data_IF_260843557394
#
_entry.id   IF_260843557394
#
_cell.length_a   1.000
_cell.length_b   1.000
_cell.length_c   1.000
_cell.angle_alpha   90.00
_cell.angle_beta   90.00
_cell.angle_gamma   90.00
#
_symmetry.space_group_name_H-M   'P 1'
#
loop_
_entity.id
_entity.type
_entity.pdbx_description
1 polymer ?
#
# COMPACT_ATOMS: atom_id res chain seq x y z
N UNK A 1 5.91 -17.75 -6.93
CA UNK A 1 5.09 -16.65 -6.45
C UNK A 1 5.82 -16.39 -5.05
N UNK A 2 6.01 -15.42 -4.52
CA UNK A 2 6.98 -15.05 -3.28
C UNK A 2 6.26 -14.00 -2.27
N UNK A 3 6.22 -13.79 -1.40
CA UNK A 3 6.07 -13.24 -0.43
C UNK A 3 6.76 -12.22 -0.37
N UNK A 4 6.73 -10.74 -0.35
CA UNK A 4 7.61 -9.69 -0.39
C UNK A 4 7.57 -9.29 1.27
N UNK A 5 8.59 -8.37 1.44
CA UNK A 5 8.40 -7.65 2.99
C UNK A 5 7.85 -6.01 2.59
N UNK A 6 6.64 -6.16 3.81
CA UNK A 6 5.94 -4.96 3.51
C UNK A 6 7.26 -4.00 4.17
N UNK A 7 7.25 -3.19 4.08
CA UNK A 7 7.88 -1.48 5.03
C UNK A 7 6.88 -1.23 5.92
N UNK A 8 7.44 -0.86 7.14
CA UNK A 8 6.75 -0.54 8.30
C UNK A 8 7.17 1.14 8.41
N UNK A 9 5.99 1.97 8.63
CA UNK A 9 6.58 3.32 9.12
C UNK A 9 7.06 3.50 10.16
N UNK A 10 8.27 4.41 10.78
CA UNK A 10 8.68 5.67 9.51
C UNK A 10 9.71 5.13 8.62
N UNK A 11 10.04 3.64 8.16
CA UNK A 11 10.66 3.70 7.22
C UNK A 11 10.99 4.40 5.91
N UNK A 12 12.01 5.52 5.65
CA UNK A 12 12.67 6.69 4.70
C UNK A 12 11.74 6.14 3.18
N UNK A 13 12.29 4.96 3.19
CA UNK A 13 11.94 4.34 1.80
C UNK A 13 10.61 4.64 1.20
N UNK A 14 9.48 4.13 2.14
CA UNK A 14 8.12 4.52 1.81
C UNK A 14 8.14 6.25 1.73
N UNK A 15 8.83 6.87 1.36
CA UNK A 15 8.93 8.32 0.92
C UNK A 15 9.19 8.66 0.09
N UNK A 16 9.96 7.81 -0.60
CA UNK A 16 10.23 7.60 -2.13
C UNK A 16 9.07 7.49 -2.89
N UNK A 17 9.19 8.33 -4.28
CA UNK A 17 8.15 8.63 -5.25
C UNK A 17 8.78 7.68 -6.42
N UNK A 18 7.45 6.83 -6.88
CA UNK A 18 8.16 6.16 -7.39
C UNK A 18 7.65 6.14 -8.96
N UNK A 19 8.84 5.60 -9.97
CA UNK A 19 8.91 6.11 -11.33
C UNK A 19 7.80 5.46 -11.94
N UNK A 20 7.07 6.04 -13.48
CA UNK A 20 6.42 5.02 -14.39
C UNK A 20 7.12 3.88 -14.65
N UNK A 21 6.05 2.96 -15.39
CA UNK A 21 6.34 1.62 -16.09
C UNK A 21 6.44 2.29 -17.22
N UNK A 22 7.53 1.73 -17.55
CA UNK A 22 8.04 1.84 -18.97
C UNK A 22 7.47 0.91 -19.99
N UNK A 23 7.11 -0.33 -19.48
CA UNK A 23 6.47 -1.25 -19.80
C UNK A 23 6.18 -2.27 -19.59
N UNK A 24 5.27 -3.00 -19.36
CA UNK A 24 4.86 -3.78 -18.86
C UNK A 24 4.99 -5.39 -19.05
N UNK A 25 6.30 -5.51 -18.94
CA UNK A 25 6.72 -6.78 -19.41
C UNK A 25 6.67 -8.01 -18.45
N UNK A 26 7.89 -9.32 -18.60
CA UNK A 26 7.22 -10.21 -17.32
C UNK A 26 7.92 -10.12 -16.34
N UNK A 27 8.77 -8.68 -15.72
CA UNK A 27 9.20 -8.83 -14.54
C UNK A 27 8.05 -7.85 -14.06
N UNK A 28 7.42 -7.10 -14.31
CA UNK A 28 6.32 -6.81 -14.03
C UNK A 28 5.48 -7.47 -13.77
N UNK A 29 5.27 -8.05 -14.51
CA UNK A 29 3.70 -9.72 -14.66
C UNK A 29 3.80 -10.04 -13.35
N UNK A 30 5.79 -10.58 -12.96
CA UNK A 30 6.06 -11.51 -12.01
C UNK A 30 5.74 -10.69 -10.69
N UNK A 31 6.49 -9.48 -10.46
CA UNK A 31 5.80 -8.36 -9.20
C UNK A 31 4.39 -8.34 -8.89
N UNK A 32 3.51 -8.11 -10.09
CA UNK A 32 2.32 -7.79 -9.75
C UNK A 32 1.82 -9.63 -9.02
N UNK A 33 1.81 -10.39 -9.31
CA UNK A 33 2.07 -12.15 -8.77
C UNK A 33 2.29 -12.11 -7.66
N UNK A 34 3.36 -11.76 -7.07
CA UNK A 34 4.07 -11.51 -6.36
C UNK A 34 3.37 -10.26 -4.72
N UNK A 35 3.11 -9.17 -5.51
CA UNK A 35 2.76 -8.06 -4.67
C UNK A 35 1.15 -8.71 -4.37
N UNK A 36 0.35 -9.72 -5.12
CA UNK A 36 -1.04 -10.17 -4.80
C UNK A 36 -0.95 -10.67 -3.78
N UNK A 37 -0.28 -11.66 -4.06
CA UNK A 37 0.68 -13.19 -3.27
C UNK A 37 0.73 -12.43 -1.55
N UNK A 38 1.53 -11.03 -1.65
CA UNK A 38 1.91 -10.77 -0.45
C UNK A 38 0.46 -10.06 0.10
N UNK A 39 -0.01 -9.35 -0.85
CA UNK A 39 -1.31 -8.82 -0.11
C UNK A 39 -2.95 -9.62 0.76
N UNK A 40 -2.87 -10.56 0.19
CA UNK A 40 -3.38 -11.87 0.64
C UNK A 40 -3.00 -12.27 1.74
N UNK A 41 -1.74 -12.55 2.34
CA UNK A 41 -1.36 -13.37 3.09
C UNK A 41 -1.00 -12.27 4.53
N UNK A 42 -0.94 -11.02 4.33
CA UNK A 42 -1.10 -9.79 4.88
C UNK A 42 -2.56 -9.39 5.11
N UNK A 43 -3.41 -10.32 4.73
CA UNK A 43 -4.96 -10.02 4.47
C UNK A 43 -5.29 -8.56 4.53
N UNK A 44 -4.44 -7.94 3.43
CA UNK A 44 -4.89 -6.44 3.09
C UNK A 44 -5.72 -6.66 1.78
N UNK A 45 -6.31 -5.13 1.28
CA UNK A 45 -6.97 -5.16 0.33
C UNK A 45 -6.52 -4.11 -0.81
N UNK A 46 -5.83 -3.56 -0.73
CA UNK A 46 -4.42 -2.88 -1.11
C UNK A 46 -2.87 -3.09 -1.14
N UNK A 47 -2.10 -2.84 -2.01
CA UNK A 47 -0.95 -2.81 -1.50
C UNK A 47 -0.16 -1.97 -3.27
N UNK A 48 0.69 -0.77 -2.32
CA UNK A 48 1.65 -0.33 -3.73
C UNK A 48 2.81 -0.87 -3.62
N UNK A 49 3.53 -0.77 -4.78
CA UNK A 49 4.94 -1.60 -5.25
C UNK A 49 5.87 -0.77 -3.74
N UNK A 50 5.57 0.54 -3.82
CA UNK A 50 7.00 1.06 -2.87
C UNK A 50 6.53 0.46 -1.54
N UNK A 51 5.12 0.11 -0.99
CA UNK A 51 5.47 -0.83 0.37
C UNK A 51 6.41 -1.93 0.22
N UNK A 52 6.66 -2.38 -0.75
CA UNK A 52 7.69 -3.36 -0.27
C UNK A 52 8.66 -3.20 -1.70
N UNK A 53 9.07 -2.26 -1.15
CA UNK A 53 10.58 -1.77 -1.88
C UNK A 53 11.07 -1.87 -3.60
N UNK A 54 9.83 -1.23 -4.03
CA UNK A 54 9.33 -1.70 -5.36
C UNK A 54 9.29 0.13 -5.92
N UNK A 55 10.27 0.85 -6.02
CA UNK A 55 9.67 2.41 -6.59
C UNK A 55 9.74 2.43 -7.91
N UNK A 56 8.08 1.84 -8.46
CA UNK A 56 7.19 1.94 -9.39
C UNK A 56 6.01 2.12 -9.53
N UNK A 57 5.42 2.84 -10.35
CA UNK A 57 4.04 3.05 -10.02
C UNK A 57 3.09 1.75 -10.53
N UNK A 58 3.18 1.11 -9.76
CA UNK A 58 2.05 0.02 -9.81
C UNK A 58 1.52 -0.30 -8.23
N UNK A 59 -0.01 -0.42 -8.74
CA UNK A 59 -0.61 -0.97 -6.73
C UNK A 59 -1.34 -2.19 -7.38
N UNK A 60 -2.03 -3.20 -6.38
CA UNK A 60 -2.90 -4.19 -6.55
C UNK A 60 -3.95 -3.79 -5.01
N UNK A 61 -5.55 -4.10 -6.10
CA UNK A 61 -6.86 -4.00 -5.15
C UNK A 61 -7.56 -5.28 -5.40
N UNK A 62 -7.81 -5.20 -4.44
CA UNK A 62 -9.13 -6.66 -4.20
C UNK A 62 -9.83 -6.25 -2.95
N UNK A 63 -10.75 -5.66 -3.31
CA UNK A 63 -12.02 -4.94 -2.27
C UNK A 63 -13.75 -6.32 -2.46
N UNK A 64 -12.95 -7.21 -3.27
CA UNK A 64 -13.85 -8.41 -3.15
C UNK A 64 -14.56 -9.09 -1.63
N UNK A 65 -15.68 -9.49 -1.27
CA UNK A 65 -15.96 -10.15 -0.32
C UNK A 65 -14.96 -11.83 0.49
N UNK A 66 -15.33 -11.91 -1.46
CA UNK A 66 -14.39 -13.00 -1.63
C UNK A 66 -13.00 -13.38 -2.01
N UNK A 67 -12.12 -12.15 -2.21
CA UNK A 67 -11.23 -12.13 -2.34
C UNK A 67 -10.90 -13.05 -3.30
N UNK A 68 -11.40 -12.52 -4.71
CA UNK A 68 -11.43 -13.57 -6.20
C UNK A 68 -11.72 -12.16 -7.29
N UNK A 69 -11.84 -11.36 -6.37
CA UNK A 69 -11.64 -10.25 -7.71
C UNK A 69 -10.08 -8.95 -7.74
N UNK A 70 -9.57 -9.62 -8.05
CA UNK A 70 -7.77 -8.55 -8.29
C UNK A 70 -8.05 -7.57 -8.92
N UNK A 71 -7.47 -6.23 -9.09
CA UNK A 71 -7.55 -5.37 -9.74
C UNK A 71 -6.06 -5.02 -9.96
N UNK A 72 -5.28 -4.47 -10.88
CA UNK A 72 -3.76 -4.26 -11.04
C UNK A 72 -4.21 -2.99 -11.82
N UNK A 73 -3.17 -2.10 -10.72
CA UNK A 73 -3.25 -0.48 -11.81
C UNK A 73 -1.76 -0.44 -11.97
N UNK A 74 -1.24 0.02 -13.35
CA UNK A 74 -0.20 0.32 -14.04
C UNK A 74 0.01 1.61 -14.37
N UNK A 75 0.81 2.61 -13.55
CA UNK A 75 0.74 4.02 -13.81
C UNK A 75 -0.42 4.74 -13.69
N UNK A 76 -1.08 4.41 -12.72
CA UNK A 76 -2.73 5.25 -11.89
C UNK A 76 -2.53 6.60 -11.96
N UNK A 77 -3.61 7.19 -12.74
CA UNK A 77 -3.87 8.69 -12.28
C UNK A 77 -5.36 9.09 -12.44
N UNK A 78 -6.04 9.34 -11.16
CA UNK A 78 -6.74 9.82 -10.84
C UNK A 78 -7.09 10.92 -11.72
N UNK A 79 -8.19 11.19 -12.98
CA UNK A 79 -8.40 12.18 -13.70
C UNK A 79 -9.98 13.06 -13.18
N UNK A 80 -10.67 12.57 -12.50
CA UNK A 80 -11.85 13.42 -12.19
C UNK A 80 -12.29 12.65 -10.31
N UNK A 81 -12.72 14.01 -9.75
CA UNK A 81 -12.80 13.36 -8.43
C UNK A 81 -14.21 13.90 -7.77
N UNK A 82 -15.06 13.72 -7.14
CA UNK A 82 -16.59 14.57 -7.04
C UNK A 82 -16.45 13.96 -5.83
N UNK A 83 -17.76 14.31 -4.77
CA UNK A 83 -17.85 14.07 -3.28
C UNK A 83 -16.92 13.79 -2.53
N UNK A 84 -16.57 14.66 -1.56
CA UNK A 84 -15.57 14.43 0.01
C UNK A 84 -16.20 13.70 0.99
N UNK A 85 -15.90 12.68 1.30
CA UNK A 85 -16.36 12.13 2.71
C UNK A 85 -15.20 11.35 3.51
N UNK A 86 -15.74 11.54 4.65
CA UNK A 86 -14.44 10.74 5.69
C UNK A 86 -14.61 9.31 5.73
N UNK A 87 -13.75 8.28 5.78
CA UNK A 87 -13.44 7.38 6.01
C UNK A 87 -12.70 7.24 6.79
N UNK A 88 -12.86 5.74 7.56
CA UNK A 88 -11.63 5.17 8.85
C UNK A 88 -10.96 4.35 7.58
N UNK A 89 -9.66 4.84 7.83
CA UNK A 89 -8.08 3.83 6.80
C UNK A 89 -7.79 3.18 7.63
N UNK A 90 -6.94 2.19 7.49
CA UNK A 90 -5.46 1.41 8.06
C UNK A 90 -4.81 1.25 7.03
N UNK A 91 -3.57 0.97 7.39
CA UNK A 91 -2.61 0.67 6.35
C UNK A 91 -1.47 -0.38 7.05
N UNK A 92 -0.86 -1.68 5.78
CA UNK A 92 -0.21 -2.71 6.19
C UNK A 92 0.68 -1.89 6.36
N UNK A 93 1.66 -1.00 5.88
CA UNK A 93 2.54 -0.01 6.29
C UNK A 93 2.56 0.78 7.96
N UNK A 94 1.34 0.74 8.32
CA UNK A 94 1.03 1.36 9.61
C UNK A 94 -0.13 0.28 10.41
N UNK A 95 1.00 -0.77 10.82
CA UNK A 95 -0.13 -1.92 11.39
C UNK A 95 -0.74 -1.08 12.35
N UNK A 96 -1.83 -1.67 13.13
CA UNK A 96 -2.66 -1.29 13.69
C UNK A 96 -3.13 -0.06 14.24
N UNK A 97 -3.04 0.57 13.45
CA UNK A 97 -3.30 2.27 13.57
C UNK A 97 -4.46 2.60 12.27
N UNK A 98 -6.00 3.05 12.96
CA UNK A 98 -7.17 3.30 12.43
C UNK A 98 -7.31 4.58 12.62
N UNK A 99 -7.45 5.55 11.42
CA UNK A 99 -8.22 6.82 11.48
C UNK A 99 -8.61 7.12 10.56
N UNK A 100 -9.56 8.05 11.09
CA UNK A 100 -10.59 8.83 9.77
C UNK A 100 -9.45 9.97 8.45
N UNK A 101 -10.24 9.84 7.71
CA UNK A 101 -8.97 10.29 6.33
C UNK A 101 -10.55 11.19 5.59
N UNK A 102 -9.98 12.27 4.98
CA UNK A 102 -11.21 13.14 3.94
C UNK A 102 -10.53 12.22 2.41
N UNK A 103 -11.83 11.83 2.18
CA UNK A 103 -10.95 11.42 0.34
C UNK A 103 -12.61 11.96 -0.06
N UNK A 104 -11.90 11.79 -1.65
CA UNK A 104 -13.12 11.62 -2.72
C UNK A 104 -14.51 10.36 -2.34
N UNK A 105 -15.37 10.71 -2.53
CA UNK A 105 -16.26 9.34 -2.68
C UNK A 105 -16.38 8.36 -4.10
N UNK A 106 -16.19 9.47 -4.89
CA UNK A 106 -15.81 9.10 -6.63
C UNK A 106 -14.94 9.42 -7.52
N UNK A 107 -14.65 8.42 -8.27
CA UNK A 107 -13.05 8.69 -8.99
C UNK A 107 -13.43 8.08 -10.41
N UNK A 108 -12.40 9.35 -10.98
CA UNK A 108 -12.17 8.16 -12.05
C UNK A 108 -10.54 8.25 -12.41
N UNK A 109 -10.19 6.85 -12.56
CA UNK A 109 -9.26 6.50 -12.86
C UNK A 109 -8.69 5.89 -14.29
N UNK A 110 -7.45 6.99 -14.75
CA UNK A 110 -6.89 6.21 -16.08
C UNK A 110 -5.51 5.19 -15.11
N UNK A 111 -5.37 4.07 -15.91
CA UNK A 111 -4.18 2.89 -15.59
C UNK A 111 -4.01 2.16 -17.15
N UNK A 112 -2.87 1.14 -17.11
CA UNK A 112 -2.28 0.26 -17.60
C UNK A 112 -3.31 -1.13 -16.61
N UNK A 113 -3.75 -1.84 -17.39
CA UNK A 113 -3.76 -3.48 -16.94
C UNK A 113 -2.66 -4.34 -16.99
N UNK A 114 -2.43 -5.36 -16.22
CA UNK A 114 -1.31 -6.40 -16.51
C UNK A 114 -0.54 -6.80 -17.56
N UNK A 115 -1.71 -6.78 -18.72
CA UNK A 115 -0.84 -7.07 -20.01
C UNK A 115 -0.61 -5.63 -20.53
N UNK A 116 -0.55 -4.27 -20.03
CA UNK A 116 -0.13 -2.81 -20.28
C UNK A 116 -0.84 -2.34 -21.24
N UNK A 117 -2.21 -3.00 -21.18
CA UNK A 117 -3.62 -2.19 -22.36
C UNK A 117 -4.24 -0.78 -21.40
N UNK A 118 -4.62 0.35 -22.24
CA UNK A 118 -4.82 1.47 -21.25
C UNK A 118 -6.66 0.73 -21.12
N UNK A 119 -6.74 2.02 -20.23
CA UNK A 119 -8.06 1.71 -19.17
C UNK A 119 -8.17 2.85 -18.93
N UNK A 120 -9.66 2.98 -18.46
CA UNK A 120 -10.63 4.07 -17.35
C UNK A 120 -11.44 3.01 -16.60
N UNK A 121 -11.52 3.42 -15.23
CA UNK A 121 -12.47 2.95 -14.35
C UNK A 121 -13.49 4.48 -13.32
N UNK A 122 -14.83 4.61 -13.54
CA UNK A 122 -15.16 5.00 -12.77
C UNK A 122 -15.37 4.29 -11.14
N UNK A 123 -14.48 4.81 -10.35
CA UNK A 123 -15.29 3.66 -8.80
C UNK A 123 -15.63 4.16 -7.73
N UNK A 124 -16.67 4.07 -6.78
CA UNK A 124 -16.89 4.43 -6.30
C UNK A 124 -16.71 4.21 -4.88
N UNK A 125 -16.98 4.33 -3.12
CA UNK A 125 -17.24 3.66 -2.11
C UNK A 125 -16.02 3.35 -1.75
N UNK A 126 -15.81 2.06 -1.18
CA UNK A 126 -14.27 1.25 -0.55
C UNK A 126 -13.37 1.42 -1.81
N UNK A 127 -13.84 0.87 -3.05
CA UNK A 127 -12.81 0.74 -4.37
C UNK A 127 -12.26 2.85 -4.89
N UNK A 128 -13.02 3.06 -4.38
CA UNK A 128 -12.46 4.65 -4.71
C UNK A 128 -11.42 5.56 -3.83
N UNK A 129 -11.64 4.96 -2.43
CA UNK A 129 -10.78 5.33 -1.55
C UNK A 129 -9.39 4.32 -1.33
N UNK A 130 -9.49 2.85 -1.85
CA UNK A 130 -8.66 2.13 -1.57
C UNK A 130 -7.79 2.75 -2.86
N UNK A 131 -8.12 3.24 -3.97
CA UNK A 131 -7.19 3.47 -5.08
C UNK A 131 -6.39 4.65 -4.86
N UNK A 132 -7.22 5.91 -4.20
CA UNK A 132 -6.75 6.96 -3.41
C UNK A 132 -5.46 6.82 -2.18
N UNK A 133 -5.63 6.01 -1.34
CA UNK A 133 -5.03 5.52 -0.33
C UNK A 133 -3.65 4.83 -1.22
N UNK A 134 -3.55 3.70 -2.30
CA UNK A 134 -2.38 3.58 -2.79
C UNK A 134 -1.50 4.14 -3.61
N UNK A 135 -2.11 4.96 -4.43
CA UNK A 135 -1.36 5.95 -5.37
C UNK A 135 -1.25 7.07 -4.45
N UNK A 136 -1.54 7.55 -3.04
CA UNK A 136 -0.59 8.27 -2.30
C UNK A 136 0.59 7.63 -1.65
N UNK A 137 0.74 6.12 -1.68
CA UNK A 137 1.76 5.78 -1.55
C UNK A 137 3.23 5.55 -2.85
N UNK A 138 2.71 5.87 -4.37
CA UNK A 138 3.46 5.91 -4.86
C UNK A 138 3.68 7.20 -5.10
N UNK A 139 3.16 8.40 -4.50
CA UNK A 139 3.66 9.77 -4.30
C UNK A 139 4.49 9.87 -2.96
N UNK A 140 4.76 8.93 -2.35
CA UNK A 140 5.49 9.02 -1.11
C UNK A 140 5.14 9.48 0.40
N UNK A 141 3.25 9.25 -0.33
CA UNK A 141 2.57 9.85 1.01
C UNK A 141 2.06 8.79 2.07
N UNK A 142 1.59 9.16 3.36
CA UNK A 142 0.59 7.85 4.15
C UNK A 142 -0.41 8.50 4.80
N UNK A 143 -1.51 7.94 5.04
CA UNK A 143 -2.71 8.24 5.46
C UNK A 143 -2.28 9.18 6.61
N UNK A 144 -1.31 8.96 7.39
CA UNK A 144 -1.19 9.37 8.58
C UNK A 144 -1.12 10.82 8.31
N UNK A 145 -0.32 11.34 6.94
CA UNK A 145 0.04 12.69 6.56
C UNK A 145 -0.85 13.51 6.93
N UNK A 146 -2.43 13.01 6.61
CA UNK A 146 -3.70 14.38 6.86
C UNK A 146 -4.10 13.96 8.01
N UNK A 147 -3.32 13.55 9.30
CA UNK A 147 -3.48 13.69 10.39
C UNK A 147 -2.94 15.07 11.41
N UNK A 148 -3.49 15.41 12.46
CA UNK A 148 -2.74 16.11 13.07
C UNK A 148 -1.41 15.96 13.57
N UNK A 149 -0.44 16.91 13.62
CA UNK A 149 1.15 16.91 14.42
C UNK A 149 0.96 15.94 15.14
N UNK A 150 0.18 16.39 16.64
CA UNK A 150 -0.13 15.39 17.86
C UNK A 150 -0.20 14.22 17.31
N UNK A 151 -1.30 14.06 16.74
CA UNK A 151 -2.10 12.51 16.61
C UNK A 151 -0.54 11.69 15.65
N UNK A 152 0.19 12.54 14.74
CA UNK A 152 1.32 11.52 13.94
C UNK A 152 2.39 11.37 14.82
N UNK A 153 2.75 11.81 16.00
CA UNK A 153 3.93 12.04 16.93
C UNK A 153 3.49 11.19 17.80
N UNK A 154 1.74 10.44 18.07
CA UNK A 154 1.43 9.62 19.46
C UNK A 154 1.49 8.14 18.20
N UNK A 155 1.22 8.54 17.16
CA UNK A 155 1.16 6.69 16.47
C UNK A 155 2.49 6.74 16.31
N UNK A 156 4.14 7.34 15.79
CA UNK A 156 5.03 7.32 16.03
C UNK A 156 5.14 6.30 17.16
N UNK A 157 5.29 6.87 18.12
CA UNK A 157 5.77 6.37 19.65
C UNK A 157 5.54 5.40 19.85
N UNK A 158 3.95 4.95 19.70
CA UNK A 158 3.30 3.65 19.78
C UNK A 158 3.70 2.77 18.69
N UNK A 159 4.33 3.21 17.30
CA UNK A 159 5.10 2.04 16.75
C UNK A 159 6.48 1.57 17.05
N UNK A 160 7.09 2.67 17.57
CA UNK A 160 8.36 2.41 17.83
C UNK A 160 8.69 1.34 19.15
N UNK A 161 7.84 1.60 20.16
CA UNK A 161 7.16 0.67 21.31
C UNK A 161 6.82 -0.70 20.91
N UNK A 162 5.95 -0.48 20.24
CA UNK A 162 5.60 -2.16 19.60
C UNK A 162 6.78 -3.07 18.86
N UNK A 163 8.02 -2.02 18.01
CA UNK A 163 8.92 -2.37 17.74
C UNK A 163 10.46 -2.85 18.55
N UNK A 164 10.39 -2.02 19.32
CA UNK A 164 11.32 -2.69 20.13
C UNK A 164 10.71 -3.92 21.22
N UNK A 165 9.35 -4.46 21.94
CA UNK A 165 8.60 -5.25 22.88
C UNK A 165 8.88 -6.39 21.38
N UNK A 166 8.39 -6.41 20.02
CA UNK A 166 8.86 -7.55 18.96
C UNK A 166 10.60 -7.85 18.96
N UNK A 167 10.86 -6.89 18.68
CA UNK A 167 12.56 -7.55 19.17
C UNK A 167 13.06 -7.69 20.03
N UNK A 168 12.27 -7.68 21.63
CA UNK A 168 13.13 -7.93 22.50
C UNK A 168 12.18 -9.91 22.92
N UNK A 169 11.29 -9.77 22.20
CA UNK A 169 10.50 -11.16 22.17
C UNK A 169 10.80 -12.24 21.46
N UNK A 170 11.83 -11.80 20.44
CA UNK A 170 12.10 -12.72 19.17
C UNK A 170 12.91 -13.35 19.42
N UNK A 171 12.82 -15.15 19.38
CA UNK A 171 14.08 -15.93 19.96
C UNK A 171 15.30 -15.24 19.49
N UNK A 172 16.46 -15.19 20.45
CA UNK A 172 17.82 -14.79 20.38
C UNK A 172 18.32 -15.85 19.86
N UNK A 173 18.91 -16.22 17.85
CA UNK A 173 19.84 -17.03 17.45
C UNK A 173 20.12 -17.27 18.15
N UNK A 174 20.64 -18.62 19.12
CA UNK A 174 21.33 -19.16 19.65
C UNK A 174 22.92 -19.25 18.92
N UNK A 175 23.66 -18.71 19.30
CA UNK A 175 25.18 -18.35 18.41
C UNK A 175 25.61 -19.57 18.33
N UNK A 176 25.93 -20.71 17.27
CA UNK A 176 26.66 -21.64 17.23
C UNK A 176 27.93 -21.83 17.94
N UNK A 177 28.25 -22.92 18.83
CA UNK A 177 29.83 -22.62 19.44
C UNK A 177 30.72 -22.78 18.26
N UNK A 178 31.69 -21.75 18.43
CA UNK A 178 32.87 -21.64 17.87
C UNK A 178 33.82 -22.85 18.15
N UNK A 179 34.22 -23.62 17.27
CA UNK A 179 35.34 -24.85 17.14
C UNK A 179 36.83 -23.57 17.31
#
# INVERSE_FOLDING_TARGET
MTCLTILEYPDPRLRTVAAPVATVDDEVRTLIADMLETMYAAKGIGLAATQVDVHRRLLVIDVSDERNEPRVFVDPEVIARDATGSHQEGCLSVPGIYEDVQRAQRIRVRALDRDGRPFELDADGLLAICIQHEIDHLDGRLFVDYLSELKRQRIRKKLDKERRHRADTAPRRSGAPSL
#
